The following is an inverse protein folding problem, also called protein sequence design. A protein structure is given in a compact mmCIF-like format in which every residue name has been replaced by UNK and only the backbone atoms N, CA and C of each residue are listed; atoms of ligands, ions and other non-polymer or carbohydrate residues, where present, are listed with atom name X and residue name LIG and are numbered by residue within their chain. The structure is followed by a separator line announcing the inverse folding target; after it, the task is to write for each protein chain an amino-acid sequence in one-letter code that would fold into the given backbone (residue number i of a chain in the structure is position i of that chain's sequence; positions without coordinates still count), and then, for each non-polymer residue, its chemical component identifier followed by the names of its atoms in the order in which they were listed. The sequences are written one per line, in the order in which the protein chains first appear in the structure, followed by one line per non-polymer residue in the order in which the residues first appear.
data_IF_403812929329
#
_entry.id   IF_403812929329
#
_cell.length_a   1.000
_cell.length_b   1.000
_cell.length_c   1.000
_cell.angle_alpha   90.00
_cell.angle_beta   90.00
_cell.angle_gamma   90.00
#
_symmetry.space_group_name_H-M   'P 1'
#
loop_
_entity.id
_entity.type
_entity.pdbx_description
1 polymer ?
#
# COMPACT_ATOMS: atom_id res chain seq x y z
N UNK A 1 -20.63 -24.02 28.11
CA UNK A 1 -19.60 -23.06 28.80
C UNK A 1 -18.85 -22.55 27.10
N UNK A 2 -18.67 -21.00 27.08
CA UNK A 2 -18.08 -21.00 26.04
C UNK A 2 -16.37 -21.57 26.01
N UNK A 3 -15.83 -21.57 25.10
CA UNK A 3 -14.28 -22.09 24.67
C UNK A 3 -13.50 -20.73 24.92
N UNK A 4 -11.95 -20.68 25.50
CA UNK A 4 -11.24 -19.42 25.69
C UNK A 4 -11.10 -19.32 24.20
N UNK A 5 -10.72 -19.86 22.88
CA UNK A 5 -10.57 -18.83 21.69
C UNK A 5 -12.12 -18.47 21.26
N UNK A 6 -13.22 -18.95 21.24
CA UNK A 6 -14.72 -18.27 21.34
C UNK A 6 -14.90 -16.91 22.04
N UNK A 7 -14.43 -17.12 23.76
CA UNK A 7 -14.37 -15.78 24.02
C UNK A 7 -13.81 -14.40 24.13
N UNK A 8 -12.47 -14.91 23.57
CA UNK A 8 -11.22 -14.04 23.13
C UNK A 8 -11.30 -13.78 21.75
N UNK A 9 -11.99 -14.06 20.61
CA UNK A 9 -12.79 -13.69 19.24
C UNK A 9 -13.80 -12.82 19.49
N UNK A 10 -15.16 -13.81 20.42
CA UNK A 10 -16.47 -12.73 20.81
C UNK A 10 -15.77 -11.33 21.39
N UNK A 11 -14.91 -11.01 22.28
CA UNK A 11 -14.97 -9.84 22.97
C UNK A 11 -14.09 -8.97 22.22
N UNK A 12 -13.25 -9.59 21.05
CA UNK A 12 -12.20 -8.97 20.36
C UNK A 12 -13.10 -8.15 18.82
N UNK A 13 -14.30 -9.24 18.48
CA UNK A 13 -15.20 -8.78 17.73
C UNK A 13 -16.37 -8.08 18.13
N UNK A 14 -16.92 -7.84 19.49
CA UNK A 14 -17.07 -7.11 20.21
C UNK A 14 -16.36 -5.47 20.40
N UNK A 15 -15.60 -5.67 20.69
CA UNK A 15 -14.82 -4.19 20.68
C UNK A 15 -14.54 -3.47 19.00
N UNK A 16 -14.72 -4.27 18.54
CA UNK A 16 -14.08 -3.83 17.08
C UNK A 16 -16.10 -3.43 16.11
N UNK A 17 -17.31 -3.86 17.00
CA UNK A 17 -18.60 -3.55 16.56
C UNK A 17 -18.51 -2.32 17.42
N UNK A 18 -17.92 -1.81 18.37
CA UNK A 18 -18.18 -0.72 19.39
C UNK A 18 -17.63 0.09 18.04
N UNK A 19 -15.91 0.15 17.85
CA UNK A 19 -15.34 1.21 16.75
C UNK A 19 -16.45 1.20 15.30
N UNK A 20 -17.12 0.18 14.96
CA UNK A 20 -17.82 0.14 13.81
C UNK A 20 -18.77 1.24 14.15
N UNK A 21 -19.50 0.61 15.09
CA UNK A 21 -21.11 2.05 15.40
C UNK A 21 -20.34 3.02 15.38
N UNK A 22 -18.93 3.15 16.39
CA UNK A 22 -18.20 5.06 16.44
C UNK A 22 -18.56 5.25 14.73
N UNK A 23 -18.00 5.01 13.58
CA UNK A 23 -17.86 4.59 12.77
C UNK A 23 -19.47 5.53 11.99
N UNK A 24 -20.23 4.68 11.95
CA UNK A 24 -21.63 5.25 11.90
C UNK A 24 -22.48 6.30 12.68
N UNK A 25 -21.68 6.42 13.41
CA UNK A 25 -22.04 7.89 14.41
C UNK A 25 -21.49 8.69 14.05
N UNK A 26 -19.98 8.89 13.83
CA UNK A 26 -19.12 10.03 13.02
C UNK A 26 -19.19 10.38 12.30
N UNK A 27 -19.86 9.70 11.18
CA UNK A 27 -20.73 9.74 9.47
C UNK A 27 -21.97 10.19 9.90
N UNK A 28 -22.37 10.04 10.87
CA UNK A 28 -23.92 11.01 11.44
C UNK A 28 -23.87 11.86 12.29
N UNK A 29 -22.73 12.58 12.11
CA UNK A 29 -21.92 13.77 12.62
C UNK A 29 -22.11 13.83 14.24
N UNK A 30 -22.26 12.71 14.76
CA UNK A 30 -22.39 12.78 16.42
C UNK A 30 -21.10 12.53 16.98
N UNK A 31 -20.96 13.56 18.06
CA UNK A 31 -19.46 14.01 18.55
C UNK A 31 -18.96 12.46 19.68
N UNK A 32 -20.17 11.51 19.76
CA UNK A 32 -20.05 10.43 20.27
C UNK A 32 -18.95 9.30 19.86
N UNK A 33 -19.25 9.61 18.15
CA UNK A 33 -18.63 8.21 17.69
C UNK A 33 -17.15 8.41 17.42
N UNK A 34 -16.60 9.39 17.72
CA UNK A 34 -14.81 9.42 17.86
C UNK A 34 -14.21 8.87 19.31
N UNK A 35 -15.40 8.62 20.25
CA UNK A 35 -15.08 8.34 21.02
C UNK A 35 -14.97 6.75 20.99
N UNK A 36 -16.17 5.95 20.92
CA UNK A 36 -16.56 5.08 20.24
C UNK A 36 -15.42 4.27 19.56
N UNK A 37 -14.69 4.69 18.51
CA UNK A 37 -13.81 4.19 17.71
C UNK A 37 -12.66 4.32 18.36
N UNK A 38 -12.06 5.51 19.41
CA UNK A 38 -10.85 5.74 20.15
C UNK A 38 -11.16 4.25 21.29
N UNK A 39 -11.78 3.79 21.95
CA UNK A 39 -12.52 2.92 23.12
C UNK A 39 -12.35 1.72 22.12
N UNK A 40 -13.10 1.53 21.09
CA UNK A 40 -13.51 0.23 20.90
C UNK A 40 -12.33 -0.72 19.29
N UNK A 41 -11.53 0.30 18.79
CA UNK A 41 -10.21 0.07 18.38
C UNK A 41 -9.37 -0.76 19.22
N UNK A 42 -8.66 0.03 20.38
CA UNK A 42 -7.68 -0.46 21.16
C UNK A 42 -7.93 -1.66 22.40
N UNK A 43 -9.48 -1.78 22.50
CA UNK A 43 -10.38 -2.78 23.17
C UNK A 43 -10.23 -3.98 22.26
N UNK A 44 -10.40 -4.25 21.13
CA UNK A 44 -10.63 -5.15 19.99
C UNK A 44 -8.83 -5.86 19.59
N UNK A 45 -7.85 -4.84 20.12
CA UNK A 45 -6.99 -5.34 19.82
C UNK A 45 -6.28 -6.32 21.55
N UNK A 46 -6.77 -5.61 22.65
CA UNK A 46 -6.52 -6.23 23.80
C UNK A 46 -7.37 -7.56 24.18
N UNK A 47 -8.38 -7.78 23.56
CA UNK A 47 -9.21 -8.76 23.34
C UNK A 47 -8.83 -9.85 22.42
N UNK A 48 -8.22 -9.49 21.61
CA UNK A 48 -7.85 -10.61 20.62
C UNK A 48 -6.27 -10.98 21.20
N UNK A 49 -5.66 -10.38 22.46
CA UNK A 49 -4.25 -11.05 22.94
C UNK A 49 -5.04 -12.04 23.84
N UNK A 50 -6.25 -11.21 24.73
CA UNK A 50 -5.65 -11.55 26.21
C UNK A 50 -7.64 -11.95 26.61
N UNK A 51 -8.40 -11.91 25.87
CA UNK A 51 -10.23 -11.76 26.25
C UNK A 51 -9.98 -13.31 26.54
N UNK A 52 -9.35 -13.92 26.45
CA UNK A 52 -10.00 -15.71 26.73
C UNK A 52 -9.13 -15.96 28.68
N UNK A 53 -8.51 -14.80 28.96
CA UNK A 53 -7.85 -14.95 30.62
C UNK A 53 -8.05 -13.56 31.56
N UNK A 54 -9.58 -13.39 31.14
CA UNK A 54 -9.93 -12.15 31.81
C UNK A 54 -9.54 -12.50 33.81
N UNK A 55 -9.72 -11.53 34.28
CA UNK A 55 -9.64 -11.37 35.92
C UNK A 55 -8.15 -11.37 35.81
N UNK A 56 -7.00 -12.08 37.13
CA UNK A 56 -5.94 -11.80 37.55
C UNK A 56 -4.58 -12.07 36.58
N UNK A 57 -5.19 -13.13 35.65
CA UNK A 57 -4.34 -13.54 35.01
C UNK A 57 -4.15 -12.67 33.19
N UNK A 58 -5.26 -11.55 33.34
CA UNK A 58 -5.32 -11.09 32.14
C UNK A 58 -3.99 -10.20 31.74
N UNK A 59 -3.48 -8.76 33.12
CA UNK A 59 -1.96 -8.57 32.40
C UNK A 59 -0.88 -9.74 32.18
N UNK A 60 -0.98 -10.40 32.70
CA UNK A 60 0.14 -11.46 32.81
C UNK A 60 0.20 -11.96 31.11
N UNK A 61 -0.93 -12.48 30.72
CA UNK A 61 -1.24 -12.56 29.83
C UNK A 61 -1.05 -11.92 28.02
N UNK A 62 -1.18 -10.64 28.74
CA UNK A 62 -1.57 -9.50 27.70
C UNK A 62 -0.15 -9.08 27.36
N UNK A 63 0.50 -8.65 28.25
CA UNK A 63 2.35 -8.59 28.32
C UNK A 63 3.12 -9.87 27.72
N UNK A 64 2.67 -11.14 27.50
CA UNK A 64 3.48 -12.12 27.32
C UNK A 64 3.31 -12.54 25.89
N UNK A 65 1.92 -12.45 25.55
CA UNK A 65 1.43 -12.48 24.27
C UNK A 65 1.80 -11.26 23.42
N UNK A 66 1.29 -10.17 23.99
CA UNK A 66 1.92 -8.85 23.20
C UNK A 66 3.80 -8.72 23.32
N UNK A 67 4.58 -9.36 23.95
CA UNK A 67 5.82 -9.88 23.67
C UNK A 67 6.17 -10.35 22.04
N UNK A 68 5.60 -11.81 22.35
CA UNK A 68 5.84 -12.60 21.31
C UNK A 68 4.71 -12.24 20.12
N UNK A 69 3.98 -11.23 20.55
CA UNK A 69 3.36 -10.69 18.90
C UNK A 69 4.62 -10.00 18.33
N UNK A 70 5.17 -8.52 18.63
CA UNK A 70 6.59 -8.09 18.82
C UNK A 70 7.74 -8.55 18.20
N UNK A 71 7.88 -9.57 18.84
CA UNK A 71 9.25 -10.91 18.63
C UNK A 71 8.89 -11.56 17.67
N UNK A 72 8.00 -11.97 17.30
CA UNK A 72 7.72 -12.80 15.70
C UNK A 72 6.64 -11.99 14.89
N UNK A 73 6.56 -10.93 14.44
CA UNK A 73 6.23 -9.71 13.61
C UNK A 73 7.66 -9.07 13.40
N UNK A 74 8.14 -9.19 12.12
CA UNK A 74 9.19 -8.50 11.30
C UNK A 74 8.45 -7.00 11.46
N UNK A 75 9.70 -6.08 11.89
CA UNK A 75 9.30 -4.37 11.59
C UNK A 75 8.59 -3.98 10.45
N UNK A 76 8.89 -4.10 9.17
CA UNK A 76 8.39 -4.10 7.98
C UNK A 76 6.77 -4.35 7.75
N UNK A 77 6.11 -5.29 8.27
CA UNK A 77 4.91 -5.82 8.42
C UNK A 77 4.12 -4.90 9.36
N UNK A 78 4.74 -4.22 10.66
CA UNK A 78 4.41 -3.20 11.17
C UNK A 78 4.04 -1.92 10.43
N UNK A 79 4.87 -1.45 9.69
CA UNK A 79 4.84 -0.22 9.10
C UNK A 79 3.65 -1.10 7.68
N UNK A 80 3.57 -1.73 7.01
CA UNK A 80 2.60 -2.27 6.28
C UNK A 80 1.02 -2.18 7.20
N UNK A 81 1.14 -2.90 8.13
CA UNK A 81 -0.25 -2.85 8.65
C UNK A 81 -0.32 -0.98 9.01
N UNK A 82 0.52 -0.51 9.58
CA UNK A 82 0.34 0.94 9.83
C UNK A 82 0.09 1.56 8.17
N UNK A 83 0.44 0.75 7.33
CA UNK A 83 0.15 2.03 6.27
C UNK A 83 -1.51 1.57 5.66
N UNK A 84 -2.04 0.73 5.81
CA UNK A 84 -3.03 -0.14 6.05
C UNK A 84 -4.25 1.04 7.22
N UNK A 85 -3.49 1.15 7.89
CA UNK A 85 -4.90 1.85 9.21
C UNK A 85 -5.04 3.05 9.04
N UNK A 86 -4.03 3.85 8.08
CA UNK A 86 -4.20 5.12 7.83
C UNK A 86 -5.22 5.30 6.92
N UNK A 87 -5.82 4.15 6.08
CA UNK A 87 -6.51 4.51 4.98
C UNK A 87 -7.69 4.43 5.35
N UNK A 88 -8.13 3.60 6.72
CA UNK A 88 -9.75 3.43 7.53
C UNK A 88 -10.16 4.81 7.70
N UNK A 89 -9.60 5.82 8.41
CA UNK A 89 -10.16 6.69 9.03
C UNK A 89 -10.40 8.01 7.38
N UNK A 90 -9.99 7.53 6.23
CA UNK A 90 -10.46 8.09 4.98
C UNK A 90 -11.76 8.87 5.22
N UNK A 91 -12.37 7.90 4.64
CA UNK A 91 -13.94 8.00 4.58
C UNK A 91 -14.45 8.60 5.66
N UNK A 92 -14.46 8.83 6.89
CA UNK A 92 -14.63 9.61 7.81
C UNK A 92 -14.08 11.04 8.10
N UNK A 93 -13.07 11.12 7.53
CA UNK A 93 -11.97 12.20 7.69
C UNK A 93 -11.77 13.02 6.37
N UNK A 94 -12.37 13.28 5.04
CA UNK A 94 -12.24 13.54 4.24
C UNK A 94 -11.55 14.55 3.70
N UNK A 95 -11.62 15.79 4.68
CA UNK A 95 -10.36 16.84 4.43
C UNK A 95 -9.16 16.23 4.55
N UNK A 96 -9.04 15.17 5.36
CA UNK A 96 -7.25 14.53 6.20
C UNK A 96 -6.65 14.16 4.84
N UNK A 97 -7.38 13.37 4.01
CA UNK A 97 -7.68 12.37 2.79
C UNK A 97 -5.99 13.12 2.37
N UNK A 98 -5.25 14.20 2.02
CA UNK A 98 -3.85 14.33 1.56
C UNK A 98 -2.55 14.11 3.15
N UNK A 99 -2.68 14.57 4.19
CA UNK A 99 -2.10 14.10 5.55
C UNK A 99 -1.98 12.36 5.22
N UNK A 100 -3.41 11.90 5.45
CA UNK A 100 -3.26 10.31 5.46
C UNK A 100 -2.76 9.34 4.67
N UNK A 101 -3.07 10.04 3.07
CA UNK A 101 -2.63 9.51 1.72
C UNK A 101 -0.79 9.75 1.83
N UNK A 102 -0.35 10.80 2.42
CA UNK A 102 1.32 10.79 2.53
C UNK A 102 1.75 10.21 3.44
N UNK A 103 0.91 10.17 4.78
CA UNK A 103 1.30 9.17 5.84
C UNK A 103 1.82 7.79 5.45
N UNK A 104 0.23 7.46 5.34
CA UNK A 104 0.18 5.85 4.62
C UNK A 104 1.12 5.63 3.47
N UNK A 105 1.26 6.45 2.68
CA UNK A 105 3.14 5.89 1.63
C UNK A 105 4.21 6.44 2.15
N UNK A 106 4.13 6.76 3.02
CA UNK A 106 5.50 6.96 3.87
C UNK A 106 5.70 5.61 4.73
N UNK A 107 4.44 5.85 5.25
CA UNK A 107 4.81 4.07 6.19
C UNK A 107 4.80 3.19 5.00
N UNK A 108 4.20 2.96 3.92
CA UNK A 108 4.65 2.06 3.00
C UNK A 108 6.24 1.92 2.43
N UNK A 109 7.08 3.23 2.27
CA UNK A 109 7.92 3.29 2.15
C UNK A 109 9.02 2.59 3.05
N UNK A 110 8.21 3.04 4.34
CA UNK A 110 9.88 2.57 5.22
C UNK A 110 9.08 1.04 5.59
N UNK A 111 8.35 0.49 5.21
CA UNK A 111 7.84 -0.82 4.96
C UNK A 111 8.93 -1.40 4.13
N UNK A 112 9.01 -1.02 2.90
CA UNK A 112 9.73 -1.99 1.72
C UNK A 112 10.94 -1.05 2.00
N UNK A 113 11.84 -0.16 2.45
CA UNK A 113 12.68 0.18 3.43
C UNK A 113 13.80 -1.26 3.97
N UNK A 114 12.74 -1.07 5.36
CA UNK A 114 13.05 -2.12 6.05
C UNK A 114 13.08 -3.50 5.93
N UNK A 115 12.23 -4.12 5.34
CA UNK A 115 11.98 -5.14 3.95
C UNK A 115 13.13 -5.90 3.07
N UNK A 116 13.50 -4.30 2.48
CA UNK A 116 15.37 -4.91 1.65
C UNK A 116 15.67 -4.73 2.70
N UNK A 117 16.17 -3.91 3.87
CA UNK A 117 17.22 -4.10 4.88
C UNK A 117 17.34 -4.81 5.36
N UNK A 118 16.32 -5.98 6.06
CA UNK A 118 16.25 -7.06 6.87
C UNK A 118 17.42 -8.04 5.87
N UNK A 119 17.09 -7.97 4.46
CA UNK A 119 17.42 -9.15 3.56
C UNK A 119 18.81 -9.00 2.88
N UNK A 120 18.86 -7.79 2.44
CA UNK A 120 20.02 -7.16 1.61
C UNK A 120 20.78 -6.57 2.65
N UNK A 121 20.58 -6.13 3.89
CA UNK A 121 21.38 -4.90 4.46
C UNK A 121 20.76 -3.42 4.26
N UNK A 122 21.15 -2.63 5.22
CA UNK A 122 21.10 -0.82 5.12
C UNK A 122 21.41 -0.18 3.63
N UNK A 123 22.99 -1.16 3.45
CA UNK A 123 23.05 -0.19 2.52
C UNK A 123 22.75 -0.53 1.10
N UNK A 124 22.02 -1.70 0.96
CA UNK A 124 21.81 -2.26 -0.62
C UNK A 124 20.27 -1.81 -0.81
N UNK A 125 19.77 -1.45 0.76
CA UNK A 125 17.98 -1.28 0.89
C UNK A 125 18.27 0.47 0.62
N UNK A 126 19.14 1.04 0.84
CA UNK A 126 19.12 2.93 0.92
C UNK A 126 19.26 3.19 -0.88
N UNK A 127 20.45 1.93 -1.27
CA UNK A 127 20.72 1.95 -2.86
C UNK A 127 19.70 1.73 -3.71
N UNK A 128 18.85 0.64 -3.16
CA UNK A 128 17.33 0.45 -3.84
C UNK A 128 16.37 1.77 -3.97
N UNK A 129 16.22 2.22 -2.63
CA UNK A 129 15.47 3.24 -2.39
C UNK A 129 15.86 4.86 -2.90
N UNK A 130 16.89 5.09 -2.84
CA UNK A 130 17.73 6.12 -3.60
C UNK A 130 17.50 5.70 -5.67
N UNK A 131 17.72 4.58 -5.98
CA UNK A 131 17.65 4.32 -7.24
C UNK A 131 16.30 5.00 -7.46
N UNK A 132 15.36 4.31 -6.96
CA UNK A 132 14.00 4.42 -7.60
C UNK A 132 13.49 5.94 -7.43
N UNK A 133 13.30 6.68 -5.78
CA UNK A 133 12.54 7.67 -5.67
C UNK A 133 13.78 8.90 -6.37
N UNK A 134 14.79 8.77 -7.17
CA UNK A 134 15.86 9.52 -7.89
C UNK A 134 15.28 9.58 -9.50
N UNK A 135 14.86 7.81 -9.89
CA UNK A 135 14.91 7.91 -10.70
C UNK A 135 13.48 8.35 -10.98
N UNK A 136 12.35 8.07 -10.10
CA UNK A 136 10.87 8.43 -10.52
C UNK A 136 11.03 9.59 -10.53
N UNK A 137 11.56 11.31 -9.26
CA UNK A 137 11.65 12.02 -9.06
C UNK A 137 12.32 12.65 -10.64
N UNK A 138 13.19 12.36 -11.46
CA UNK A 138 13.76 12.65 -12.36
C UNK A 138 12.56 12.57 -13.90
N UNK A 139 12.28 11.80 -13.74
CA UNK A 139 11.10 11.34 -14.93
C UNK A 139 10.11 11.89 -14.64
N UNK A 140 9.23 12.13 -13.63
CA UNK A 140 8.22 12.93 -13.32
C UNK A 140 8.57 14.61 -13.53
N UNK A 141 9.46 15.15 -12.73
CA UNK A 141 10.38 16.33 -13.42
C UNK A 141 9.85 16.48 -15.25
N UNK A 142 10.70 15.54 -15.63
CA UNK A 142 10.81 15.64 -17.13
C UNK A 142 9.24 15.55 -18.01
N UNK A 143 8.45 14.65 -17.22
CA UNK A 143 7.14 14.09 -17.93
C UNK A 143 6.16 15.88 -17.62
N UNK A 144 6.17 16.22 -16.22
CA UNK A 144 5.37 17.32 -16.13
C UNK A 144 5.62 18.65 -16.53
N UNK A 145 7.19 18.88 -17.47
CA UNK A 145 7.22 20.06 -17.91
C UNK A 145 7.34 19.65 -19.44
N UNK A 146 7.55 18.15 -20.15
CA UNK A 146 7.65 18.39 -21.22
C UNK A 146 6.87 17.50 -22.00
N UNK A 147 6.01 16.48 -21.11
CA UNK A 147 4.95 15.60 -21.04
C UNK A 147 5.17 14.45 -21.58
N UNK A 148 6.87 14.12 -21.68
CA UNK A 148 6.94 12.73 -21.76
C UNK A 148 8.02 12.38 -20.90
N UNK A 149 7.33 11.35 -20.37
CA UNK A 149 6.66 10.02 -20.80
C UNK A 149 5.06 10.11 -20.81
N UNK A 150 4.69 10.23 -19.84
CA UNK A 150 3.40 10.05 -19.47
C UNK A 150 2.21 10.86 -20.35
N UNK A 151 2.79 11.62 -20.86
CA UNK A 151 1.61 12.87 -21.93
C UNK A 151 1.75 14.45 -20.75
N UNK A 152 0.67 15.25 -21.13
CA UNK A 152 0.82 16.28 -20.95
C UNK A 152 -0.12 16.27 -19.64
N UNK A 153 0.62 17.02 -18.37
CA UNK A 153 -0.12 16.63 -17.23
C UNK A 153 0.34 18.35 -16.27
N UNK A 154 -0.12 18.57 -15.10
CA UNK A 154 -0.19 19.58 -14.06
C UNK A 154 0.13 19.08 -12.88
N UNK A 155 1.08 19.12 -11.99
CA UNK A 155 0.86 19.52 -10.21
C UNK A 155 -0.15 20.36 -9.38
N UNK A 156 0.24 21.58 -10.40
CA UNK A 156 0.21 22.76 -9.67
C UNK A 156 -1.41 22.64 -8.68
N UNK A 157 -2.12 21.78 -8.84
CA UNK A 157 -2.43 21.66 -7.33
C UNK A 157 -2.74 20.50 -6.22
N UNK A 158 -1.65 20.20 -6.55
CA UNK A 158 -1.31 19.28 -5.74
C UNK A 158 -0.89 19.26 -3.89
N UNK A 159 -0.86 18.69 -3.17
CA UNK A 159 -0.73 18.92 -2.17
C UNK A 159 0.49 18.82 -1.34
N UNK A 160 0.93 19.58 -0.46
CA UNK A 160 1.93 19.52 0.08
C UNK A 160 2.33 18.30 0.75
N UNK A 161 4.03 18.40 1.26
CA UNK A 161 4.75 18.48 0.48
C UNK A 161 5.48 18.21 -1.14
N UNK A 162 5.79 19.20 -1.70
CA UNK A 162 6.21 18.75 -2.95
C UNK A 162 7.51 19.01 -3.17
N UNK A 163 8.76 18.24 -4.37
CA UNK A 163 9.76 17.99 -4.56
C UNK A 163 10.47 18.39 -5.76
N UNK A 164 10.99 19.73 -5.72
CA UNK A 164 10.93 20.44 -7.52
C UNK A 164 9.50 20.85 -8.00
N UNK A 165 8.50 20.74 -7.39
CA UNK A 165 6.60 20.55 -8.17
C UNK A 165 6.17 19.12 -8.43
N UNK A 166 7.21 18.38 -7.75
CA UNK A 166 6.41 16.81 -7.59
C UNK A 166 5.73 16.63 -6.38
N UNK A 167 4.85 15.99 -5.91
CA UNK A 167 4.29 15.67 -4.37
C UNK A 167 4.90 14.70 -3.95
N UNK A 168 5.94 14.71 -3.10
CA UNK A 168 6.59 14.03 -2.01
C UNK A 168 6.04 12.45 -2.12
N UNK A 169 4.87 11.78 -1.87
CA UNK A 169 3.97 11.21 -2.36
C UNK A 169 4.24 9.94 -3.53
N UNK A 170 5.34 10.60 -4.75
CA UNK A 170 5.02 10.21 -6.26
C UNK A 170 6.52 9.52 -5.88
N UNK A 171 8.02 10.21 -5.45
CA UNK A 171 9.11 9.29 -5.65
C UNK A 171 8.91 8.32 -4.61
N UNK A 172 8.49 8.49 -3.58
CA UNK A 172 8.06 7.02 -2.42
C UNK A 172 7.80 6.35 -2.92
N UNK A 173 6.16 6.59 -3.87
CA UNK A 173 6.00 5.25 -4.45
C UNK A 173 6.09 4.68 -4.98
N UNK A 174 7.06 5.48 -6.25
CA UNK A 174 8.03 4.71 -6.79
C UNK A 174 8.97 3.75 -6.31
N UNK A 175 9.69 3.64 -5.45
CA UNK A 175 10.24 2.88 -4.28
C UNK A 175 9.75 1.46 -4.04
N UNK A 176 8.11 1.93 -3.52
CA UNK A 176 7.81 0.64 -2.82
C UNK A 176 6.93 0.00 -3.28
N UNK A 177 6.39 0.90 -4.81
CA UNK A 177 5.46 0.08 -5.21
C UNK A 177 6.15 -0.88 -6.77
N UNK A 178 7.41 -0.49 -7.10
CA UNK A 178 8.53 -1.03 -7.81
C UNK A 178 9.29 -2.38 -7.04
N UNK A 179 9.50 -1.96 -5.80
CA UNK A 179 9.87 -3.09 -4.71
C UNK A 179 8.84 -4.37 -4.81
N UNK A 180 7.55 -3.57 -4.54
CA UNK A 180 6.37 -5.05 -4.00
C UNK A 180 6.07 -5.63 -5.59
N UNK A 181 6.25 -5.32 -6.82
CA UNK A 181 6.11 -5.52 -8.15
C UNK A 181 6.84 -6.67 -8.56
N UNK A 182 8.57 -6.18 -8.34
CA UNK A 182 9.16 -7.13 -8.42
C UNK A 182 9.06 -8.37 -7.91
N UNK A 183 8.93 -8.03 -6.53
CA UNK A 183 8.93 -9.62 -5.05
C UNK A 183 7.53 -9.85 -6.23
N UNK A 184 6.45 -9.69 -6.64
CA UNK A 184 5.64 -10.61 -6.98
C UNK A 184 5.74 -11.16 -8.34
N UNK A 185 6.58 -10.50 -9.15
CA UNK A 185 6.93 -10.73 -11.23
C UNK A 185 8.30 -11.86 -10.63
N UNK A 186 8.71 -11.86 -9.40
CA UNK A 186 9.66 -13.02 -8.84
C UNK A 186 11.20 -12.76 -9.46
N UNK A 187 11.43 -11.40 -9.36
CA UNK A 187 12.57 -10.88 -10.12
C UNK A 187 12.43 -10.30 -11.49
N UNK A 188 11.30 -10.18 -12.24
CA UNK A 188 11.28 -9.85 -13.55
C UNK A 188 10.80 -8.43 -13.96
N UNK A 189 12.02 -7.46 -14.40
CA UNK A 189 11.53 -5.84 -14.75
C UNK A 189 10.30 -6.31 -15.20
N UNK A 190 10.22 -6.74 -16.61
CA UNK A 190 9.41 -6.12 -17.48
C UNK A 190 7.70 -6.20 -16.96
N UNK A 191 7.92 -7.33 -15.57
CA UNK A 191 6.64 -7.54 -15.73
C UNK A 191 6.27 -6.96 -14.00
N UNK A 192 6.93 -6.54 -13.32
CA UNK A 192 7.29 -5.57 -12.44
C UNK A 192 6.73 -4.23 -13.20
N UNK A 193 7.27 -3.70 -13.75
CA UNK A 193 6.45 -2.51 -14.50
C UNK A 193 5.35 -2.52 -15.03
N UNK A 194 5.25 -3.90 -15.57
CA UNK A 194 2.91 -4.17 -15.91
C UNK A 194 2.41 -4.08 -14.42
N UNK A 195 2.98 -4.46 -13.74
CA UNK A 195 2.37 -4.81 -12.35
C UNK A 195 2.05 -2.81 -11.94
N UNK A 196 3.00 -2.28 -11.71
CA UNK A 196 2.76 -1.11 -11.63
C UNK A 196 1.98 -0.06 -12.29
N UNK A 197 2.22 -0.60 -13.49
CA UNK A 197 1.19 0.03 -14.73
C UNK A 197 -0.32 -0.40 -14.17
N UNK A 198 -0.72 -1.31 -13.52
CA UNK A 198 -1.97 -2.19 -13.15
C UNK A 198 -2.03 -1.31 -11.67
N UNK A 199 -1.37 -1.13 -11.16
CA UNK A 199 -1.33 -0.19 -10.16
C UNK A 199 -1.73 1.54 -10.63
N UNK A 200 -1.03 2.00 -11.43
CA UNK A 200 -1.45 3.32 -11.85
C UNK A 200 -2.89 2.96 -12.71
N UNK A 201 -3.37 2.49 -13.55
CA UNK A 201 -5.00 2.18 -13.59
C UNK A 201 -6.06 2.54 -12.50
N UNK A 202 -5.26 1.87 -11.55
CA UNK A 202 -6.72 1.59 -10.15
C UNK A 202 -6.68 3.43 -10.00
N UNK A 203 -4.99 4.27 -9.50
CA UNK A 203 -4.48 5.20 -8.47
C UNK A 203 -5.47 6.29 -9.15
N UNK A 204 -4.87 6.20 -10.90
CA UNK A 204 -5.65 7.20 -11.91
C UNK A 204 -7.02 8.13 -11.80
N UNK A 205 -8.35 7.16 -11.30
CA UNK A 205 -9.26 7.73 -11.27
C UNK A 205 -9.34 8.39 -9.66
N UNK A 206 -8.70 7.92 -8.64
CA UNK A 206 -8.82 8.13 -7.41
C UNK A 206 -8.35 9.69 -7.35
N UNK A 207 -6.70 9.68 -7.68
CA UNK A 207 -5.95 11.35 -8.06
C UNK A 207 -6.54 12.24 -8.87
N UNK A 208 -7.41 11.93 -10.00
CA UNK A 208 -7.34 13.14 -10.63
C UNK A 208 -8.99 13.53 -10.10
N UNK A 209 -9.23 12.42 -9.77
CA UNK A 209 -11.02 13.46 -8.78
C UNK A 209 -10.70 13.84 -7.47
N UNK A 210 -9.39 14.11 -6.88
CA UNK A 210 -8.75 14.72 -5.89
C UNK A 210 -7.88 15.93 -6.41
N UNK A 211 -8.29 16.24 -7.71
CA UNK A 211 -7.32 17.14 -8.18
C UNK A 211 -5.46 17.36 -7.88
N UNK A 212 -5.16 15.84 -7.52
CA UNK A 212 -3.78 15.56 -7.41
C UNK A 212 -2.24 16.11 -8.79
N UNK A 213 -3.16 15.34 -10.02
CA UNK A 213 -2.88 16.15 -11.27
C UNK A 213 -3.77 16.19 -11.92
N UNK A 214 -4.01 17.17 -13.08
CA UNK A 214 -5.13 17.30 -14.23
C UNK A 214 -3.84 16.93 -15.25
N UNK A 215 -4.57 16.02 -15.92
CA UNK A 215 -4.51 16.21 -17.66
C UNK A 215 -5.06 17.24 -18.46
N UNK A 216 -3.80 17.08 -19.72
CA UNK A 216 -4.13 18.10 -20.64
C UNK A 216 -3.47 17.73 -21.71
N UNK A 217 -5.05 16.44 -22.13
CA UNK A 217 -4.81 15.19 -23.54
C UNK A 217 -5.98 15.64 -23.90
N UNK A 218 -6.33 15.65 -25.47
CA UNK A 218 -7.51 15.92 -26.62
C UNK A 218 -7.99 14.93 -26.40
N UNK A 219 -7.67 13.61 -26.04
CA UNK A 219 -7.80 12.40 -26.57
C UNK A 219 -7.56 11.12 -25.15
N UNK A 220 -8.30 11.57 -24.00
CA UNK A 220 -7.99 10.74 -23.20
C UNK A 220 -8.46 9.50 -23.08
N UNK A 221 -7.57 8.40 -22.70
CA UNK A 221 -8.24 7.05 -22.67
C UNK A 221 -8.85 6.72 -21.19
N UNK A 222 -8.73 6.87 -20.09
CA UNK A 222 -8.68 6.54 -18.93
C UNK A 222 -8.29 7.50 -17.43
N UNK A 223 -10.00 7.76 -17.25
CA UNK A 223 -9.37 8.86 -16.38
C UNK A 223 -9.08 10.37 -16.04
N UNK A 224 -8.84 10.44 -17.39
CA UNK A 224 -8.09 12.23 -18.23
C UNK A 224 -6.92 11.89 -18.81
N UNK A 225 -6.22 10.54 -18.62
CA UNK A 225 -5.08 9.93 -19.07
C UNK A 225 -4.81 9.19 -20.09
N UNK A 226 -3.46 9.92 -20.79
CA UNK A 226 -3.96 9.36 -22.51
C UNK A 226 -2.59 8.12 -22.11
N UNK A 227 -3.00 7.13 -23.68
CA UNK A 227 -2.63 5.96 -24.03
C UNK A 227 -0.99 6.21 -23.36
N UNK A 228 -0.16 7.04 -23.69
CA UNK A 228 1.16 7.39 -23.87
C UNK A 228 1.26 7.45 -21.72
N UNK A 229 0.57 7.63 -21.21
CA UNK A 229 1.07 7.78 -19.51
C UNK A 229 1.19 5.74 -19.45
N UNK A 230 0.47 5.79 -19.63
CA UNK A 230 0.41 3.77 -19.17
C UNK A 230 1.41 3.06 -19.81
N UNK A 231 2.07 3.63 -21.02
CA UNK A 231 3.18 2.67 -21.62
C UNK A 231 4.29 3.53 -20.60
N UNK A 232 3.95 4.85 -20.75
CA UNK A 232 5.11 5.36 -19.64
C UNK A 232 5.64 4.61 -18.82
N UNK A 233 4.68 4.32 -17.77
CA UNK A 233 4.48 3.82 -16.49
C UNK A 233 5.46 2.87 -16.70
N UNK A 234 4.99 1.87 -17.82
CA UNK A 234 5.38 0.35 -17.81
C UNK A 234 6.57 0.74 -17.95
N UNK A 235 7.38 1.37 -19.14
CA UNK A 235 8.63 1.51 -19.61
C UNK A 235 9.35 2.01 -18.24
N UNK A 236 9.13 2.90 -17.71
CA UNK A 236 10.05 3.57 -16.33
C UNK A 236 10.25 2.58 -15.55
N UNK A 237 8.91 1.88 -15.15
CA UNK A 237 8.86 1.27 -14.01
C UNK A 237 9.63 0.00 -14.65
N UNK A 238 9.62 -0.40 -15.87
CA UNK A 238 10.36 -1.46 -16.29
C UNK A 238 11.74 -1.38 -15.90
N UNK A 239 11.88 -0.19 -16.45
CA UNK A 239 13.92 0.43 -16.24
C UNK A 239 14.21 0.40 -14.87
N UNK A 240 13.58 1.11 -13.51
CA UNK A 240 13.77 1.52 -12.36
C UNK A 240 13.43 -0.05 -11.91
N UNK A 241 12.64 -1.20 -12.15
CA UNK A 241 12.76 -2.89 -11.83
C UNK A 241 13.98 -3.68 -12.22
N UNK A 242 14.45 -3.04 -13.11
CA UNK A 242 16.01 -3.82 -14.24
C UNK A 242 16.83 -3.46 -13.29
N UNK A 243 17.41 -1.79 -13.34
CA UNK A 243 18.12 -1.06 -12.20
C UNK A 243 18.12 -1.95 -10.38
N UNK A 244 17.19 -1.99 -10.13
CA UNK A 244 16.62 -2.33 -8.64
C UNK A 244 17.06 -3.78 -8.53
N UNK A 245 17.03 -5.01 -10.11
CA UNK A 245 16.99 -6.18 -9.55
C UNK A 245 18.47 -6.45 -9.76
N UNK A 246 19.54 -5.42 -10.41
CA UNK A 246 20.92 -5.75 -10.92
C UNK A 246 21.68 -5.22 -9.84
N UNK A 247 20.91 -4.36 -8.55
CA UNK A 247 21.71 -3.42 -7.55
C UNK A 247 21.39 -4.80 -6.08
N UNK A 248 20.85 -5.59 -6.62
CA UNK A 248 19.85 -6.73 -5.27
C UNK A 248 19.55 -7.84 -5.94
N UNK A 249 20.49 -8.71 -6.54
CA UNK A 249 19.52 -9.70 -7.26
C UNK A 249 19.20 -10.59 -6.49
N UNK A 250 20.03 -10.81 -5.29
CA UNK A 250 19.53 -12.39 -4.23
C UNK A 250 18.35 -11.83 -3.51
N UNK A 251 17.85 -10.41 -3.78
CA UNK A 251 16.55 -10.25 -3.11
C UNK A 251 15.47 -10.28 -3.93
N UNK A 252 15.51 -10.32 -5.19
CA UNK A 252 14.43 -11.00 -6.10
C UNK A 252 14.23 -12.56 -6.47
N UNK A 253 15.10 -12.91 -6.66
CA UNK A 253 14.98 -14.06 -7.27
C UNK A 253 14.58 -15.41 -6.31
N UNK A 254 13.43 -15.97 -6.98
CA UNK A 254 12.43 -17.31 -6.24
C UNK A 254 13.21 -18.11 -6.02
N UNK A 255 13.82 -18.36 -6.32
CA UNK A 255 14.22 -20.28 -6.16
C UNK A 255 14.89 -20.53 -5.35
N UNK A 256 15.81 -19.41 -5.14
CA UNK A 256 16.99 -19.74 -3.79
C UNK A 256 16.08 -19.16 -2.79
N UNK A 257 14.84 -18.55 -2.46
CA UNK A 257 14.20 -18.21 -1.28
C UNK A 257 13.19 -18.52 -0.88
N UNK A 258 12.34 -19.87 -1.84
CA UNK A 258 11.07 -20.47 -1.55
C UNK A 258 12.27 -21.87 -0.57
N UNK A 259 13.21 -22.25 -1.00
CA UNK A 259 14.19 -23.13 -0.83
C UNK A 259 14.75 -23.01 0.69
N UNK A 260 15.12 -21.61 0.92
CA UNK A 260 15.51 -20.61 2.14
C UNK A 260 14.66 -20.71 3.18
N UNK A 261 13.60 -19.90 2.82
CA UNK A 261 12.55 -19.31 4.15
C UNK A 261 11.17 -19.59 4.18
N UNK A 262 10.78 -20.97 3.80
CA UNK A 262 9.58 -21.16 3.80
C UNK A 262 8.86 -20.78 3.12
N UNK A 263 7.38 -20.73 4.08
CA UNK A 263 6.01 -19.86 3.51
C UNK A 263 6.42 -18.55 4.24
N UNK A 264 7.52 -17.79 4.54
CA UNK A 264 7.53 -16.50 4.68
C UNK A 264 6.76 -15.52 4.05
N UNK A 265 5.91 -14.48 4.53
CA UNK A 265 5.52 -13.41 3.86
C UNK A 265 6.23 -12.96 3.27
N UNK A 266 6.27 -12.49 1.93
CA UNK A 266 6.93 -11.28 1.18
C UNK A 266 6.80 -9.51 0.95
N UNK A 267 7.10 -8.94 0.52
CA UNK A 267 6.59 -7.64 0.04
C UNK A 267 5.23 -7.43 -0.69
N UNK A 268 5.42 -8.42 -1.84
CA UNK A 268 4.35 -8.47 -2.84
C UNK A 268 2.84 -7.86 -2.34
N UNK A 269 3.01 -8.75 -0.59
CA UNK A 269 1.93 -8.10 0.55
C UNK A 269 1.05 -6.72 -0.29
N UNK A 270 1.96 -6.05 -0.10
CA UNK A 270 1.58 -4.46 -0.16
C UNK A 270 0.91 -4.29 -1.78
N UNK A 271 1.40 -5.28 -2.81
CA UNK A 271 0.48 -4.92 -4.08
C UNK A 271 -1.10 -5.47 -3.78
N UNK A 272 -1.39 -6.93 -2.98
CA UNK A 272 -2.74 -7.29 -2.72
C UNK A 272 -2.97 -6.16 -1.37
N UNK A 273 -2.54 -5.14 -1.01
CA UNK A 273 -3.28 -4.36 -0.01
C UNK A 273 -3.98 -3.44 -0.80
N UNK A 274 -3.22 -2.95 -1.84
CA UNK A 274 -3.42 -2.02 -3.21
C UNK A 274 -4.56 -2.01 -3.72
N UNK A 275 -4.53 -3.34 -4.07
CA UNK A 275 -5.28 -4.00 -5.02
C UNK A 275 -7.10 -4.61 -3.99
N UNK A 276 -7.33 -4.37 -3.13
CA UNK A 276 -8.26 -4.35 -2.15
C UNK A 276 -8.12 -3.00 -1.86
N UNK A 277 -7.44 -2.04 -1.09
CA UNK A 277 -7.86 -0.31 -0.62
C UNK A 277 -7.96 0.73 -2.07
N UNK A 278 -7.81 0.29 -2.60
CA UNK A 278 -8.10 1.57 -4.34
C UNK A 278 -9.69 0.92 -4.50
N UNK A 279 -9.32 -0.14 -5.09
CA UNK A 279 -11.58 -0.95 -5.42
C UNK A 279 -12.12 -0.03 -4.59
N UNK A 280 -11.99 -0.88 -3.12
CA UNK A 280 -12.52 -0.27 -1.97
C UNK A 280 -13.06 1.08 -1.73
N UNK A 281 -11.76 1.88 -1.85
CA UNK A 281 -12.14 3.49 -1.71
C UNK A 281 -12.90 3.96 -2.89
N UNK A 282 -12.70 3.44 -3.96
CA UNK A 282 -13.21 3.79 -5.37
C UNK A 282 -14.84 3.39 -4.92
N UNK A 283 -15.31 2.12 -4.80
CA UNK A 283 -16.57 2.27 -3.88
C UNK A 283 -17.24 3.38 -3.25
N UNK A 284 -16.54 3.54 -2.28
CA UNK A 284 -16.57 4.12 -1.11
C UNK A 284 -16.99 5.89 -1.99
N UNK A 285 -16.48 5.75 -2.61
CA UNK A 285 -16.55 7.46 -3.54
C UNK A 285 -17.28 7.17 -4.07
N UNK A 286 -18.39 5.94 -4.75
CA UNK A 286 -19.60 6.47 -5.86
C UNK A 286 -18.99 5.81 -7.19
N UNK A 287 -17.69 5.47 -7.30
CA UNK A 287 -17.63 5.00 -8.66
C UNK A 287 -17.06 3.60 -9.24
N UNK A 288 -18.30 3.03 -8.91
CA UNK A 288 -18.09 2.18 -8.81
C UNK A 288 -17.70 0.90 -10.54
N UNK A 289 -17.74 1.73 -11.18
CA UNK A 289 -17.33 1.00 -12.81
C UNK A 289 -15.67 1.38 -12.38
N UNK A 290 -15.48 2.29 -11.98
CA UNK A 290 -13.74 2.08 -12.17
C UNK A 290 -13.26 1.05 -11.19
N UNK A 291 -13.69 0.79 -9.86
CA UNK A 291 -13.50 -0.08 -9.10
C UNK A 291 -13.20 -1.36 -9.41
N UNK A 292 -14.57 -1.61 -10.73
CA UNK A 292 -14.65 -2.71 -11.09
C UNK A 292 -13.28 -3.23 -11.97
N UNK A 293 -12.90 -2.25 -12.69
CA UNK A 293 -11.63 -2.13 -13.70
C UNK A 293 -10.55 -2.30 -12.79
N UNK A 294 -10.28 -1.44 -12.01
CA UNK A 294 -9.46 -1.52 -10.73
C UNK A 294 -9.15 -2.75 -10.32
N UNK A 295 -9.89 -3.59 -9.83
CA UNK A 295 -10.16 -5.37 -9.25
C UNK A 295 -9.89 -6.03 -10.55
N UNK A 296 -9.94 -5.93 -11.37
CA UNK A 296 -10.34 -6.78 -12.57
C UNK A 296 -8.43 -6.64 -13.14
N UNK A 297 -8.11 -5.19 -13.51
CA UNK A 297 -6.74 -5.08 -14.01
C UNK A 297 -5.64 -5.49 -12.99
N UNK A 298 -5.76 -5.22 -12.02
CA UNK A 298 -4.98 -5.50 -10.69
C UNK A 298 -5.09 -7.34 -10.59
N UNK A 299 -6.09 -7.70 -10.12
CA UNK A 299 -6.27 -9.06 -9.82
C UNK A 299 -5.65 -9.79 -10.92
N UNK A 300 -6.16 -9.52 -12.70
CA UNK A 300 -5.22 -10.08 -13.76
C UNK A 300 -3.44 -10.20 -14.03
N UNK A 301 -3.26 -9.13 -13.41
CA UNK A 301 -2.07 -8.66 -13.51
C UNK A 301 -1.18 -9.71 -12.40
N UNK A 302 -1.91 -10.07 -11.10
CA UNK A 302 -1.51 -10.69 -10.18
C UNK A 302 -1.38 -12.54 -10.78
N UNK A 303 -2.42 -12.30 -11.33
CA UNK A 303 -2.35 -13.97 -12.28
C UNK A 303 -1.77 -14.13 -12.94
N UNK A 304 -1.39 -13.49 -14.04
CA UNK A 304 -0.45 -13.27 -15.20
C UNK A 304 0.91 -13.44 -14.28
N UNK A 305 1.59 -12.72 -13.33
CA UNK A 305 2.73 -12.73 -12.29
C UNK A 305 2.69 -14.56 -11.93
N UNK A 306 1.70 -14.79 -12.00
CA UNK A 306 1.87 -16.21 -10.65
C UNK A 306 1.69 -17.10 -11.84
N UNK A 307 1.31 -17.11 -13.02
CA UNK A 307 1.17 -17.61 -14.33
C UNK A 307 2.91 -17.84 -14.48
N UNK A 308 3.20 -16.78 -14.92
CA UNK A 308 4.58 -17.07 -15.91
C UNK A 308 5.64 -17.46 -14.59
N UNK A 309 5.02 -17.14 -13.32
CA UNK A 309 6.14 -17.95 -12.68
C UNK A 309 6.20 -19.06 -12.40
N UNK A 310 5.21 -20.25 -12.25
CA UNK A 310 4.93 -21.64 -12.36
C UNK A 310 5.70 -22.05 -13.63
N UNK A 311 5.78 -21.14 -15.04
CA UNK A 311 5.83 -21.59 -16.18
C UNK A 311 7.84 -22.23 -16.22
N UNK A 312 8.84 -21.36 -15.44
CA UNK A 312 9.99 -21.15 -15.23
C UNK A 312 10.68 -22.00 -14.37
#
# INVERSE_FOLDING_TARGET
MISPPLLRWGLAAAGLGLAFLGALLALAEQSAGWALIALGLPLSGVFALAGDALGSAFGATLRRRWQRLLAETPPWLGWLALSVALKIPVPLWPQGFALLGLLSTGALFVAGLSYAAQRAGWGQAAQLAALACLAGLGVELLGSRTGVPFGQYSYATAPAPTVLTVPLIVPLGWFAFTLAGLQLAGGRPWLAGLLITCWDVGLEPLMTAQNYWRWSDPHPLWAGAPVQNFLGWWAVGTAIAWGMKRLAPGLFDAKEKQKAEGLSPSFSLAYFTEAFFLPGGLVLVGRLAEAGVTLAVMGLGALLARGVRRAS
#
